data_IF_019677123698
#
_entry.id   IF_019677123698
#
_cell.length_a   1.000
_cell.length_b   1.000
_cell.length_c   1.000
_cell.angle_alpha   90.00
_cell.angle_beta   90.00
_cell.angle_gamma   90.00
#
_symmetry.space_group_name_H-M   'P 1'
#
loop_
_entity.id
_entity.type
_entity.pdbx_description
1 polymer ?
#
# COMPACT_ATOMS: atom_id res chain seq x y z
N UNK A 1 16.64 13.59 2.72
CA UNK A 1 15.63 13.20 2.48
C UNK A 1 16.14 11.14 2.53
N UNK A 2 15.34 10.61 3.01
CA UNK A 2 15.53 8.98 3.08
C UNK A 2 15.81 8.17 2.03
N UNK A 3 16.81 7.60 1.33
CA UNK A 3 16.87 6.75 0.03
C UNK A 3 16.25 5.03 0.79
N UNK A 4 15.57 4.33 0.55
CA UNK A 4 15.27 3.11 1.11
C UNK A 4 16.18 2.10 0.68
N UNK A 5 16.36 0.97 1.35
CA UNK A 5 16.95 -0.33 0.98
C UNK A 5 16.17 -0.59 -0.34
N UNK A 6 17.13 -1.02 -1.36
CA UNK A 6 16.37 -1.81 -2.33
C UNK A 6 17.34 -2.43 -3.23
N UNK A 7 17.62 -3.47 -3.43
CA UNK A 7 18.60 -4.81 -3.73
C UNK A 7 19.75 -4.14 -3.67
N UNK A 8 20.56 -5.08 -2.88
CA UNK A 8 22.21 -4.61 -2.63
C UNK A 8 22.59 -3.75 -2.23
N UNK A 9 21.94 -2.32 -2.10
CA UNK A 9 21.92 -0.90 -2.01
C UNK A 9 21.36 -0.59 -0.25
N UNK A 10 22.23 -0.41 0.64
CA UNK A 10 21.66 0.02 1.66
C UNK A 10 21.33 1.35 1.61
N UNK A 11 20.13 1.60 2.65
CA UNK A 11 19.45 2.58 2.76
C UNK A 11 20.53 3.81 3.24
N UNK A 12 20.47 5.21 3.07
CA UNK A 12 21.12 6.02 3.46
C UNK A 12 20.20 7.54 2.79
N UNK A 13 21.36 8.50 4.18
CA UNK A 13 20.27 9.58 3.84
C UNK A 13 20.83 10.87 3.03
N UNK A 14 19.98 11.25 2.39
CA UNK A 14 20.52 12.11 1.07
C UNK A 14 20.17 13.57 1.69
N UNK A 15 21.72 14.47 1.26
CA UNK A 15 21.05 16.15 1.00
C UNK A 15 19.85 16.47 -0.20
N UNK A 16 18.96 16.91 -0.57
CA UNK A 16 18.48 17.28 -1.90
C UNK A 16 18.25 18.98 -1.95
N UNK A 17 18.70 19.04 -2.95
CA UNK A 17 18.64 20.52 -3.26
C UNK A 17 16.84 20.99 -4.35
N UNK A 18 16.05 21.82 -3.77
CA UNK A 18 14.75 22.02 -4.46
C UNK A 18 15.16 23.47 -4.93
N UNK A 19 14.64 23.40 -6.75
CA UNK A 19 14.78 24.58 -7.71
C UNK A 19 12.96 24.75 -7.83
N UNK A 20 12.62 25.47 -7.88
CA UNK A 20 11.33 25.74 -8.77
C UNK A 20 10.93 26.91 -9.42
N UNK A 21 10.25 26.80 -10.43
CA UNK A 21 10.41 28.17 -11.49
C UNK A 21 8.50 27.88 -12.20
N UNK A 22 8.05 29.24 -12.37
CA UNK A 22 6.88 29.03 -13.66
C UNK A 22 7.31 28.79 -14.97
N UNK A 23 7.13 27.92 -15.67
CA UNK A 23 7.07 27.80 -17.24
C UNK A 23 6.37 27.96 -18.02
N UNK A 24 6.35 27.98 -19.02
CA UNK A 24 5.98 27.90 -20.37
C UNK A 24 5.82 27.05 -21.07
N UNK A 25 5.10 26.04 -21.59
CA UNK A 25 5.04 24.84 -22.31
C UNK A 25 4.65 25.47 -23.48
N UNK A 26 4.93 25.09 -24.84
CA UNK A 26 4.54 25.02 -26.33
C UNK A 26 3.84 23.44 -26.35
N UNK A 27 2.33 23.89 -26.80
CA UNK A 27 1.67 22.84 -27.47
C UNK A 27 2.43 21.98 -28.19
N UNK A 28 2.54 20.65 -28.54
CA UNK A 28 3.55 19.73 -29.59
C UNK A 28 2.98 20.20 -30.73
N UNK A 29 1.64 20.05 -31.15
CA UNK A 29 1.33 20.25 -32.22
C UNK A 29 0.91 22.36 -32.80
N UNK A 30 2.09 22.69 -32.42
CA UNK A 30 2.48 24.17 -32.73
C UNK A 30 1.67 25.05 -32.85
N UNK A 31 0.49 24.97 -32.06
CA UNK A 31 -0.34 25.73 -31.56
C UNK A 31 0.30 27.50 -30.85
N UNK A 32 -0.22 28.53 -30.63
CA UNK A 32 0.55 29.62 -30.11
C UNK A 32 0.10 29.64 -28.18
N UNK A 33 -1.01 28.67 -28.25
CA UNK A 33 -1.07 28.61 -27.10
C UNK A 33 -0.11 28.05 -26.17
N UNK A 34 0.31 28.73 -25.13
CA UNK A 34 1.34 28.22 -24.08
C UNK A 34 0.59 27.17 -22.88
N UNK A 35 0.66 26.21 -22.04
CA UNK A 35 0.61 25.93 -21.24
C UNK A 35 1.25 26.22 -20.00
N UNK A 36 1.05 26.99 -18.66
CA UNK A 36 1.99 27.88 -18.28
C UNK A 36 1.54 26.45 -16.70
N UNK A 37 2.72 25.90 -16.26
CA UNK A 37 3.06 25.40 -15.37
C UNK A 37 4.01 25.72 -14.71
N UNK A 38 4.42 24.81 -13.34
CA UNK A 38 5.40 25.43 -12.28
C UNK A 38 6.65 23.82 -12.49
N UNK A 39 8.06 23.96 -12.99
CA UNK A 39 8.88 23.65 -12.80
C UNK A 39 9.57 23.32 -11.29
N UNK A 40 9.85 22.33 -11.02
CA UNK A 40 10.80 22.00 -9.90
C UNK A 40 11.54 21.07 -10.11
N UNK A 41 12.90 21.02 -9.97
CA UNK A 41 14.01 20.03 -9.69
C UNK A 41 14.03 19.92 -8.38
N UNK A 42 14.63 18.37 -7.79
CA UNK A 42 14.94 18.37 -6.96
C UNK A 42 15.88 16.97 -7.23
N UNK A 43 17.55 17.86 -6.92
CA UNK A 43 18.43 16.94 -6.84
C UNK A 43 19.30 16.59 -5.64
N UNK A 44 20.09 15.41 -5.91
CA UNK A 44 21.11 15.00 -4.53
C UNK A 44 22.43 16.14 -4.79
N UNK A 45 23.31 16.22 -3.99
CA UNK A 45 24.20 17.19 -4.23
C UNK A 45 25.36 16.67 -4.90
N UNK A 46 25.28 14.70 -4.67
CA UNK A 46 26.11 14.11 -5.68
C UNK A 46 26.20 14.34 -7.00
N UNK A 47 26.83 14.60 -7.72
CA UNK A 47 27.32 14.65 -9.53
C UNK A 47 26.08 13.77 -10.11
N UNK A 48 26.23 12.16 -9.70
CA UNK A 48 25.27 10.91 -10.22
C UNK A 48 24.33 10.57 -9.16
N UNK A 49 23.92 11.56 -8.22
CA UNK A 49 22.86 11.47 -7.44
C UNK A 49 21.35 11.34 -8.06
N UNK A 50 20.13 10.87 -7.49
CA UNK A 50 19.03 10.61 -7.70
C UNK A 50 18.83 12.27 -8.40
N UNK A 51 18.29 12.49 -9.04
CA UNK A 51 17.68 13.84 -10.08
C UNK A 51 16.21 13.57 -10.53
N UNK A 52 15.24 14.44 -9.50
CA UNK A 52 13.74 14.65 -10.27
C UNK A 52 13.31 15.43 -10.94
N UNK A 53 13.31 15.74 -11.94
CA UNK A 53 12.71 17.10 -12.96
C UNK A 53 11.16 16.91 -13.08
N UNK A 54 10.47 17.25 -12.11
CA UNK A 54 9.11 17.28 -12.26
C UNK A 54 7.85 18.75 -12.88
N UNK A 55 7.03 18.46 -13.78
CA UNK A 55 5.94 19.47 -13.99
C UNK A 55 5.08 19.21 -13.23
N UNK A 56 4.54 20.36 -12.60
CA UNK A 56 2.84 20.69 -11.99
C UNK A 56 1.91 21.60 -12.11
N UNK A 57 0.73 21.24 -12.06
CA UNK A 57 0.28 22.54 -12.69
C UNK A 57 -0.74 23.35 -11.29
N UNK A 58 0.27 22.69 -10.30
CA UNK A 58 0.17 23.53 -8.72
C UNK A 58 0.90 24.69 -8.70
N UNK A 59 0.45 26.04 -8.46
CA UNK A 59 1.35 27.13 -8.24
C UNK A 59 2.54 27.30 -6.85
N UNK A 60 3.33 27.41 -7.47
CA UNK A 60 4.10 27.28 -6.23
C UNK A 60 4.71 28.91 -6.09
N UNK A 61 5.26 29.07 -4.60
CA UNK A 61 5.36 30.22 -4.46
C UNK A 61 6.19 30.34 -2.92
N UNK A 62 6.85 29.36 -2.82
CA UNK A 62 7.87 28.71 -1.86
C UNK A 62 8.69 27.42 -1.99
N UNK A 63 9.65 27.48 -0.93
CA UNK A 63 10.40 26.41 -1.11
C UNK A 63 9.45 25.27 -0.22
N UNK A 64 8.86 25.85 0.70
CA UNK A 64 7.51 24.81 1.20
C UNK A 64 6.68 24.25 0.43
N UNK A 65 6.11 25.07 -0.37
CA UNK A 65 4.95 24.67 -1.30
C UNK A 65 5.89 23.64 -2.55
N UNK A 66 7.02 23.83 -2.77
CA UNK A 66 7.60 22.84 -3.44
C UNK A 66 8.11 21.79 -3.01
N UNK A 67 8.20 21.23 -1.59
CA UNK A 67 8.44 20.24 -0.49
C UNK A 67 7.23 19.56 -0.83
N UNK A 68 6.24 19.97 -0.76
CA UNK A 68 4.59 19.48 -0.83
C UNK A 68 4.58 18.79 -1.98
N UNK A 69 5.15 19.30 -3.48
CA UNK A 69 4.84 18.86 -4.12
C UNK A 69 5.24 17.52 -4.89
N UNK A 70 7.15 17.59 -4.21
CA UNK A 70 7.89 16.06 -4.36
C UNK A 70 7.59 15.43 -3.37
N UNK A 71 7.04 15.92 -2.21
CA UNK A 71 6.09 14.93 -1.03
C UNK A 71 4.94 13.83 -1.69
N UNK A 72 4.30 14.74 -2.63
CA UNK A 72 3.71 13.66 -3.40
C UNK A 72 4.16 12.95 -4.65
N UNK A 73 4.97 13.40 -4.59
CA UNK A 73 5.78 12.28 -6.36
C UNK A 73 6.61 11.58 -5.04
N UNK A 74 7.22 11.86 -3.62
CA UNK A 74 7.41 10.63 -3.47
C UNK A 74 6.43 9.38 -2.85
N UNK A 75 5.56 9.62 -3.20
CA UNK A 75 4.53 8.72 -3.01
C UNK A 75 3.84 8.06 -4.37
N UNK A 76 4.59 8.14 -5.63
CA UNK A 76 4.32 7.93 -6.30
C UNK A 76 4.45 6.42 -6.49
N UNK A 77 5.49 5.50 -5.82
CA UNK A 77 5.79 4.17 -5.73
C UNK A 77 4.75 2.93 -5.10
N UNK A 78 3.56 4.17 -4.29
CA UNK A 78 2.19 3.19 -3.97
C UNK A 78 1.87 2.31 -5.01
N UNK A 79 2.00 3.00 -6.35
CA UNK A 79 1.22 1.99 -7.57
C UNK A 79 2.07 1.13 -7.78
N UNK A 80 3.46 0.90 -7.45
CA UNK A 80 4.09 -0.13 -7.29
C UNK A 80 4.03 -1.18 -6.32
N UNK A 81 3.90 -0.65 -5.26
CA UNK A 81 3.53 -1.72 -4.02
C UNK A 81 2.20 -2.22 -4.59
N UNK A 82 1.24 -1.42 -4.95
CA UNK A 82 -0.09 -1.71 -5.30
C UNK A 82 0.01 -3.37 -6.61
N UNK A 83 0.94 -3.07 -7.22
CA UNK A 83 1.04 -3.96 -8.65
C UNK A 83 1.77 -5.55 -8.06
N UNK A 84 2.76 -5.09 -6.92
CA UNK A 84 3.49 -6.23 -6.62
C UNK A 84 2.16 -6.96 -5.31
N UNK A 85 1.05 -6.07 -4.82
CA UNK A 85 0.33 -7.02 -4.21
C UNK A 85 -0.74 -7.59 -5.27
N UNK A 86 -1.16 -7.29 -6.12
CA UNK A 86 -2.15 -7.75 -7.11
C UNK A 86 -1.78 -8.91 -7.83
N UNK A 87 -0.03 -8.52 -8.35
CA UNK A 87 0.37 -9.97 -9.06
C UNK A 87 1.00 -10.70 -8.00
N UNK A 88 2.79 -10.28 -8.61
CA UNK A 88 3.38 -11.29 -7.67
C UNK A 88 3.49 -11.57 -5.92
N UNK A 89 3.04 -10.43 -5.55
CA UNK A 89 3.37 -10.39 -3.83
C UNK A 89 2.51 -10.73 -3.35
N UNK A 90 1.37 -11.08 -3.86
CA UNK A 90 -0.19 -11.52 -2.80
C UNK A 90 -1.16 -12.04 -3.81
N UNK A 91 -2.13 -11.48 -4.56
CA UNK A 91 -3.50 -12.09 -5.28
C UNK A 91 -3.03 -12.85 -6.27
N UNK A 92 -1.53 -12.86 -6.87
CA UNK A 92 -1.39 -13.63 -7.96
C UNK A 92 -2.01 -13.68 -9.23
N UNK A 93 -2.56 -12.77 -9.38
CA UNK A 93 -3.56 -12.57 -10.47
C UNK A 93 -3.02 -13.04 -11.82
N UNK A 94 -1.65 -13.04 -11.87
CA UNK A 94 -0.78 -13.66 -13.70
C UNK A 94 -1.21 -15.37 -13.26
N UNK A 95 -1.53 -16.02 -12.04
CA UNK A 95 -1.50 -17.74 -11.91
C UNK A 95 -2.28 -17.86 -12.08
N UNK A 96 -3.55 -17.50 -12.19
CA UNK A 96 -5.37 -17.55 -12.86
C UNK A 96 -4.93 -18.13 -13.84
N UNK A 97 -6.14 -19.63 -14.18
CA UNK A 97 -6.28 -20.66 -15.33
C UNK A 97 -7.56 -20.97 -15.56
N UNK A 98 -8.28 -19.18 -15.76
CA UNK A 98 -9.32 -19.46 -16.43
C UNK A 98 -9.71 -19.89 -17.25
N UNK A 99 -10.72 -20.70 -17.68
CA UNK A 99 -11.17 -21.56 -19.44
C UNK A 99 -11.43 -20.07 -20.34
N UNK A 100 -11.76 -19.37 -20.01
CA UNK A 100 -12.59 -17.75 -20.70
C UNK A 100 -12.04 -16.96 -20.36
N UNK A 101 -11.57 -15.87 -21.42
CA UNK A 101 -11.52 -14.29 -21.13
C UNK A 101 -12.33 -13.78 -20.27
N UNK A 102 -13.44 -14.25 -20.57
CA UNK A 102 -14.43 -12.84 -19.68
C UNK A 102 -14.65 -13.34 -18.20
N UNK A 103 -14.17 -14.78 -17.65
CA UNK A 103 -13.74 -15.13 -16.20
C UNK A 103 -12.83 -14.74 -15.73
N UNK A 104 -12.04 -14.52 -16.98
CA UNK A 104 -10.43 -14.06 -16.39
C UNK A 104 -10.22 -12.57 -15.92
N UNK A 105 -11.11 -11.42 -16.90
CA UNK A 105 -11.46 -10.50 -16.89
C UNK A 105 -12.34 -9.80 -15.35
N UNK A 106 -13.34 -11.13 -15.17
CA UNK A 106 -14.14 -10.72 -13.67
C UNK A 106 -12.99 -11.15 -12.53
N UNK A 107 -12.08 -11.89 -12.97
CA UNK A 107 -11.78 -12.35 -11.47
C UNK A 107 -10.24 -11.32 -11.38
N UNK A 108 -10.24 -10.96 -12.76
CA UNK A 108 -9.04 -9.99 -12.33
C UNK A 108 -9.28 -8.68 -11.58
N UNK A 109 -10.76 -8.35 -11.98
CA UNK A 109 -11.10 -7.03 -11.35
C UNK A 109 -11.47 -7.40 -9.87
N UNK A 110 -12.03 -8.44 -9.25
CA UNK A 110 -11.97 -8.89 -8.02
C UNK A 110 -11.25 -8.67 -7.21
N UNK A 111 -9.85 -9.37 -7.81
CA UNK A 111 -8.37 -9.12 -7.00
C UNK A 111 -8.00 -7.83 -7.05
N UNK A 112 -7.86 -7.26 -8.23
CA UNK A 112 -7.96 -5.62 -7.96
C UNK A 112 -8.11 -4.69 -6.66
N UNK A 113 -9.23 -5.20 -6.45
CA UNK A 113 -9.69 -4.75 -5.28
C UNK A 113 -9.56 -5.25 -3.87
N UNK A 114 -9.36 -6.42 -3.95
CA UNK A 114 -8.77 -7.72 -2.40
C UNK A 114 -7.15 -6.88 -2.13
N UNK A 115 -6.20 -6.37 -3.77
CA UNK A 115 -4.98 -5.91 -3.54
C UNK A 115 -5.16 -4.74 -3.02
N UNK A 116 -6.19 -3.63 -3.43
CA UNK A 116 -6.07 -2.77 -2.72
C UNK A 116 -5.99 -2.74 -1.02
N UNK A 117 -7.12 -3.60 -0.18
CA UNK A 117 -7.30 -3.82 0.91
C UNK A 117 -6.33 -4.89 1.50
N UNK A 118 -5.25 -5.22 0.86
CA UNK A 118 -3.72 -6.28 1.69
C UNK A 118 -3.11 -4.80 1.47
N UNK A 119 -2.96 -3.98 0.50
CA UNK A 119 -2.30 -2.83 0.29
C UNK A 119 -2.18 -2.07 1.59
N UNK A 120 -3.44 -1.60 2.01
CA UNK A 120 -4.42 -0.59 2.84
C UNK A 120 -3.71 -1.31 4.49
N UNK A 121 -4.07 -2.28 4.52
CA UNK A 121 -3.73 -3.23 5.95
C UNK A 121 -2.17 -3.37 6.23
N UNK A 122 -1.32 -4.01 4.94
CA UNK A 122 0.15 -3.06 5.29
C UNK A 122 0.64 -1.59 5.41
N UNK A 123 0.41 -0.85 4.34
CA UNK A 123 0.76 0.54 5.03
C UNK A 123 0.15 0.54 6.32
N UNK A 124 -1.50 0.45 6.37
CA UNK A 124 -1.57 1.07 8.03
C UNK A 124 -0.98 0.30 8.82
N UNK A 125 -0.51 -0.98 8.92
CA UNK A 125 0.25 -1.62 10.30
C UNK A 125 1.68 -1.18 10.52
N UNK A 126 2.39 -0.43 9.29
CA UNK A 126 3.70 -0.15 9.14
C UNK A 126 3.51 1.47 8.99
N UNK A 127 2.66 2.30 8.59
CA UNK A 127 2.66 3.87 8.09
C UNK A 127 2.65 4.09 9.85
N UNK A 128 3.77 5.74 10.79
CA UNK A 128 3.48 5.84 11.79
C UNK A 128 2.22 6.69 12.01
N UNK A 129 1.42 7.19 11.03
CA UNK A 129 0.62 8.26 11.43
C UNK A 129 -0.72 7.50 11.35
N UNK A 130 -1.17 6.43 11.00
CA UNK A 130 -2.30 5.04 11.02
C UNK A 130 -2.64 3.95 11.54
N UNK A 131 -0.81 3.44 11.93
CA UNK A 131 -0.45 2.34 13.18
C UNK A 131 -1.64 2.00 13.89
N UNK A 132 -1.72 3.32 14.72
CA UNK A 132 -2.20 3.33 15.91
C UNK A 132 -3.80 3.50 15.35
N UNK A 133 -4.77 3.66 14.42
CA UNK A 133 -6.38 3.76 13.99
C UNK A 133 -6.83 2.59 14.13
N UNK A 134 -8.15 2.45 14.45
CA UNK A 134 -8.78 0.92 14.65
C UNK A 134 -8.95 0.43 13.33
N UNK A 135 -8.40 -0.74 13.53
CA UNK A 135 -8.35 -2.28 12.32
C UNK A 135 -9.56 -2.33 11.27
N UNK A 136 -10.49 -1.70 12.00
CA UNK A 136 -12.07 -1.29 11.53
C UNK A 136 -12.47 -0.66 10.34
N UNK A 137 -11.11 0.21 10.01
CA UNK A 137 -11.02 1.23 8.86
C UNK A 137 -11.00 -0.15 7.40
N UNK A 138 -10.63 -1.25 7.62
CA UNK A 138 -10.30 -2.07 6.73
C UNK A 138 -10.41 -3.87 6.83
N UNK A 139 -10.50 -3.88 8.26
CA UNK A 139 -11.50 -5.51 8.77
C UNK A 139 -12.70 -5.11 8.95
N UNK A 140 -13.89 -5.66 8.48
CA UNK A 140 -14.94 -5.94 8.95
C UNK A 140 -14.89 -6.34 10.58
N UNK A 141 -16.32 -6.22 11.36
CA UNK A 141 -15.94 -6.74 12.59
C UNK A 141 -16.30 -7.92 12.91
N UNK A 142 -16.54 -8.69 11.98
CA UNK A 142 -16.51 -10.17 12.01
C UNK A 142 -15.24 -10.61 11.58
N UNK A 143 -14.46 -10.05 10.61
CA UNK A 143 -12.87 -10.71 10.59
C UNK A 143 -11.65 -9.98 11.80
N UNK A 144 -12.06 -8.75 11.99
CA UNK A 144 -10.74 -8.77 13.15
C UNK A 144 -11.20 -9.63 14.31
N UNK A 145 -12.72 -10.07 14.76
CA UNK A 145 -12.86 -10.50 16.25
C UNK A 145 -12.73 -11.88 15.60
N UNK A 146 -12.71 -12.61 14.42
CA UNK A 146 -12.28 -14.28 14.43
C UNK A 146 -10.34 -13.99 14.28
N UNK A 147 -10.47 -13.46 14.00
CA UNK A 147 -8.68 -13.11 14.14
C UNK A 147 -8.32 -13.23 15.30
N UNK A 148 -9.30 -12.22 16.10
CA UNK A 148 -8.77 -12.07 17.69
C UNK A 148 -8.73 -13.53 18.47
N UNK A 149 -9.82 -13.83 17.99
CA UNK A 149 -10.33 -15.43 18.78
C UNK A 149 -9.13 -15.89 18.39
N UNK A 150 -8.64 -16.02 17.16
CA UNK A 150 -7.94 -17.14 16.45
C UNK A 150 -6.53 -17.50 17.47
N UNK A 151 -6.11 -15.88 17.21
CA UNK A 151 -4.42 -15.79 17.16
C UNK A 151 -4.21 -15.51 19.14
N UNK A 152 -5.12 -14.87 19.83
CA UNK A 152 -5.34 -14.40 21.16
C UNK A 152 -5.74 -15.43 21.97
N UNK A 153 -6.76 -15.89 21.52
CA UNK A 153 -7.75 -17.13 22.43
C UNK A 153 -7.93 -16.65 23.60
N UNK A 154 -8.71 -14.88 23.27
CA UNK A 154 -9.23 -14.66 24.84
C UNK A 154 -10.57 -13.93 24.81
N UNK A 155 -11.27 -13.71 25.52
CA UNK A 155 -12.38 -12.63 25.03
C UNK A 155 -11.58 -11.43 24.62
N UNK A 156 -13.35 -11.06 24.24
CA UNK A 156 -13.49 -10.25 22.27
C UNK A 156 -13.11 -8.74 23.79
N UNK A 157 -12.48 -7.57 22.62
CA UNK A 157 -11.98 -6.70 23.30
C UNK A 157 -13.12 -5.82 23.84
N UNK A 158 -13.71 -4.86 24.03
CA UNK A 158 -14.49 -3.88 23.80
C UNK A 158 -14.69 -2.70 22.56
N UNK A 159 -13.38 -2.94 22.14
CA UNK A 159 -13.01 -1.78 20.89
C UNK A 159 -12.17 -2.92 20.46
N UNK A 160 -12.29 -2.79 19.01
CA UNK A 160 -11.61 -3.13 18.06
C UNK A 160 -10.14 -2.67 18.26
N UNK A 161 -9.41 -3.64 18.16
CA UNK A 161 -7.40 -3.32 17.91
C UNK A 161 -7.40 -2.49 16.61
N UNK A 162 -6.08 -1.97 17.13
CA UNK A 162 -5.11 -1.56 16.12
C UNK A 162 -4.84 -1.88 14.59
N UNK A 163 -4.80 -1.06 13.82
CA UNK A 163 -4.00 -1.31 12.50
C UNK A 163 -2.77 -2.51 12.47
N UNK A 164 -1.74 -1.61 13.66
CA UNK A 164 -0.48 -2.27 14.14
C UNK A 164 -0.97 -3.82 14.42
N UNK A 165 -1.68 -3.90 15.60
CA UNK A 165 -1.87 -5.38 15.89
C UNK A 165 -2.62 -6.52 14.95
N UNK A 166 -3.29 -5.55 13.82
CA UNK A 166 -4.14 -6.81 12.35
C UNK A 166 -3.22 -7.09 11.59
N UNK A 167 -2.60 -5.72 11.48
CA UNK A 167 -1.65 -6.59 10.21
C UNK A 167 -0.13 -7.36 10.72
N UNK A 168 0.39 -7.42 12.20
CA UNK A 168 1.13 -8.16 12.88
C UNK A 168 0.37 -9.57 12.98
N UNK A 169 -0.80 -9.69 13.23
CA UNK A 169 -1.75 -10.82 13.19
C UNK A 169 -1.87 -11.51 12.57
N UNK A 170 -2.22 -10.63 11.24
CA UNK A 170 -2.43 -11.27 9.65
C UNK A 170 -1.01 -11.87 9.18
N UNK A 171 -0.10 -11.13 10.03
CA UNK A 171 1.51 -11.49 9.54
C UNK A 171 2.17 -13.19 10.13
N UNK A 172 1.64 -13.47 11.20
CA UNK A 172 1.65 -14.14 12.22
C UNK A 172 0.31 -15.55 11.86
N UNK A 173 -0.26 -15.32 11.24
CA UNK A 173 -1.11 -16.35 10.13
C UNK A 173 -0.71 -16.83 9.33
N UNK A 174 0.13 -15.91 8.58
CA UNK A 174 1.01 -16.00 7.41
C UNK A 174 2.43 -16.56 7.61
N UNK A 175 2.56 -17.47 9.11
CA UNK A 175 3.84 -18.02 8.97
C UNK A 175 5.04 -17.15 9.48
N UNK A 176 4.64 -15.79 9.42
CA UNK A 176 6.02 -14.80 9.85
C UNK A 176 6.59 -14.65 11.52
N UNK A 177 7.57 -14.76 11.46
CA UNK A 177 8.08 -14.35 12.91
C UNK A 177 9.19 -13.66 13.18
N UNK A 178 8.94 -12.76 11.65
CA UNK A 178 10.21 -11.57 12.06
C UNK A 178 11.32 -11.98 12.53
N UNK A 179 12.32 -13.38 12.10
CA UNK A 179 13.85 -13.97 12.30
C UNK A 179 15.22 -12.73 11.69
N UNK A 180 14.67 -11.59 11.60
CA UNK A 180 15.56 -10.65 11.16
C UNK A 180 14.99 -9.68 11.74
N UNK A 181 14.14 -9.13 12.96
CA UNK A 181 13.75 -8.53 14.00
C UNK A 181 13.67 -7.05 13.22
N UNK A 182 13.11 -7.06 12.16
CA UNK A 182 12.75 -5.92 11.26
C UNK A 182 11.33 -5.18 11.58
N UNK A 183 10.58 -5.94 11.99
CA UNK A 183 8.79 -5.86 12.24
C UNK A 183 8.31 -5.38 11.24
N UNK A 184 9.00 -5.88 9.68
CA UNK A 184 8.14 -6.02 8.64
C UNK A 184 7.90 -6.84 7.79
N UNK A 185 6.67 -7.54 7.86
CA UNK A 185 5.96 -8.90 7.13
C UNK A 185 6.07 -8.27 5.52
N UNK A 186 6.48 -9.38 4.53
CA UNK A 186 6.42 -9.31 3.24
C UNK A 186 5.20 -9.46 2.85
N UNK A 187 4.94 -9.11 1.86
CA UNK A 187 3.55 -9.04 0.75
C UNK A 187 2.84 -10.45 0.98
N UNK A 188 3.69 -11.67 0.55
CA UNK A 188 3.35 -13.02 0.52
C UNK A 188 2.95 -13.02 1.88
N UNK A 189 3.65 -13.18 3.36
CA UNK A 189 2.83 -13.45 4.23
C UNK A 189 1.52 -12.81 4.44
N UNK A 190 1.43 -11.35 4.35
CA UNK A 190 0.69 -10.53 4.67
C UNK A 190 -0.94 -11.50 3.44
N UNK A 191 -0.65 -11.27 2.69
CA UNK A 191 -2.04 -11.99 1.49
C UNK A 191 -1.94 -13.54 2.16
N UNK A 192 -1.00 -14.48 2.68
CA UNK A 192 -1.87 -15.82 3.17
C UNK A 192 -2.40 -15.55 4.12
N UNK A 193 -2.07 -14.51 5.16
CA UNK A 193 -2.59 -14.53 6.36
C UNK A 193 -4.09 -14.12 6.35
N UNK A 194 -4.08 -12.77 5.35
CA UNK A 194 -5.40 -12.48 5.17
C UNK A 194 -6.73 -13.46 4.20
N UNK A 195 -5.68 -14.33 3.27
CA UNK A 195 -6.35 -15.46 2.68
C UNK A 195 -7.07 -16.29 3.56
N UNK A 196 -6.45 -17.17 4.24
CA UNK A 196 -6.55 -17.83 6.03
C UNK A 196 -7.59 -17.51 6.60
N UNK A 197 -7.72 -15.81 6.87
CA UNK A 197 -9.13 -14.98 7.75
C UNK A 197 -9.65 -15.16 6.71
N UNK A 198 -9.85 -15.06 5.51
CA UNK A 198 -11.44 -15.48 4.31
C UNK A 198 -11.86 -16.97 5.17
N UNK A 199 -11.26 -18.18 4.91
CA UNK A 199 -11.47 -19.28 5.02
C UNK A 199 -12.36 -19.47 6.26
N UNK A 200 -11.62 -18.70 7.02
CA UNK A 200 -12.09 -18.65 8.38
C UNK A 200 -13.89 -18.10 8.81
N UNK A 201 -13.71 -17.21 8.07
CA UNK A 201 -14.97 -16.25 7.67
C UNK A 201 -15.98 -16.48 6.83
N UNK A 202 -15.77 -17.31 5.91
CA UNK A 202 -16.37 -18.53 5.19
C UNK A 202 -17.17 -19.72 6.33
N UNK A 203 -15.94 -20.40 6.98
CA UNK A 203 -16.60 -21.26 7.84
C UNK A 203 -17.08 -20.85 9.06
N UNK A 204 -17.27 -19.88 9.81
CA UNK A 204 -18.02 -18.93 10.43
C UNK A 204 -19.70 -18.54 9.73
N UNK A 205 -19.44 -18.00 8.66
CA UNK A 205 -20.60 -17.77 8.11
C UNK A 205 -21.66 -19.60 7.98
N UNK A 206 -20.84 -20.41 7.24
CA UNK A 206 -21.43 -21.97 7.30
C UNK A 206 -21.48 -22.28 8.84
N UNK A 207 -21.15 -22.55 9.87
CA UNK A 207 -21.16 -22.60 11.13
C UNK A 207 -22.98 -21.83 11.23
N UNK A 208 -22.93 -20.56 11.12
CA UNK A 208 -24.02 -19.75 11.88
C UNK A 208 -25.28 -20.22 10.77
N UNK A 209 -25.23 -20.72 9.77
CA UNK A 209 -26.27 -21.13 9.02
C UNK A 209 -26.96 -22.00 9.18
N UNK A 210 -25.94 -23.26 9.96
CA UNK A 210 -26.79 -24.34 10.80
C UNK A 210 -27.90 -23.99 11.71
N UNK A 211 -27.69 -22.93 12.65
CA UNK A 211 -28.81 -22.29 13.64
C UNK A 211 -30.06 -21.55 13.02
N UNK A 212 -30.33 -21.76 11.25
CA UNK A 212 -31.22 -21.55 10.77
C UNK A 212 -32.11 -22.61 11.68
N UNK A 213 -33.56 -21.88 12.04
CA UNK A 213 -34.83 -22.79 12.28
C UNK A 213 -35.45 -22.87 10.90
N UNK A 214 -35.82 -24.34 10.55
CA UNK A 214 -36.24 -24.86 9.39
C UNK A 214 -37.59 -24.38 9.63
#
# INVERSE_FOLDING_TARGET
MSVLQKGGRAARQVKMFISYSPVELKHPYGSEKRLPMTYICCREEAESGACWHLLTSEKVESAADARVIVSYYERRWLIEEYHKAWKSGGARVEQLRMQTRDNLERMIVVLSFVAVRVLALRQGGLGEEKQNESCEQVLSPIEWKLLWVKQEGKELPKKAPNLKWAYLSLAKMGHWHDSKRTGRAGWIVIWEGWFKLQDIVEGYRLAKSLDQEI
#
